data_IF_496131284415
#
_entry.id   IF_496131284415
#
_cell.length_a   1.000
_cell.length_b   1.000
_cell.length_c   1.000
_cell.angle_alpha   90.00
_cell.angle_beta   90.00
_cell.angle_gamma   90.00
#
_symmetry.space_group_name_H-M   'P 1'
#
loop_
_entity.id
_entity.type
_entity.pdbx_description
1 polymer ?
#
# COMPACT_ATOMS: atom_id res chain seq x y z
N UNK A 1 12.17 5.91 -1.61
CA UNK A 1 12.23 5.07 -0.34
C UNK A 1 11.19 5.61 0.59
N UNK A 2 10.71 4.66 1.15
CA UNK A 2 9.58 4.97 2.30
C UNK A 2 10.02 5.07 3.75
N UNK A 3 11.57 4.75 3.68
CA UNK A 3 11.95 4.48 5.26
C UNK A 3 12.46 5.45 6.10
N UNK A 4 12.76 7.18 5.75
CA UNK A 4 12.57 8.60 6.18
C UNK A 4 11.09 8.53 6.67
N UNK A 5 10.08 8.54 5.53
CA UNK A 5 8.59 8.69 6.33
C UNK A 5 8.05 8.44 7.69
N UNK A 6 8.01 6.88 7.38
CA UNK A 6 7.69 5.86 8.50
C UNK A 6 8.44 5.98 9.36
N UNK A 7 9.73 7.04 9.93
CA UNK A 7 10.53 6.22 10.84
C UNK A 7 10.37 7.34 12.29
N UNK A 8 10.92 6.39 13.17
CA UNK A 8 10.12 7.26 14.79
C UNK A 8 10.87 8.47 14.97
N UNK A 9 10.34 9.48 15.30
CA UNK A 9 11.00 10.64 15.68
C UNK A 9 11.22 10.89 17.35
N UNK A 10 11.66 9.61 17.92
CA UNK A 10 11.52 9.04 19.12
C UNK A 10 13.51 8.56 19.56
N UNK A 11 14.23 9.28 20.60
CA UNK A 11 15.46 9.32 20.62
C UNK A 11 15.06 7.81 21.75
N UNK A 12 14.09 6.88 21.93
CA UNK A 12 14.51 5.65 22.82
C UNK A 12 14.98 4.58 22.55
N UNK A 13 16.02 4.08 22.99
CA UNK A 13 16.87 3.04 22.68
C UNK A 13 15.77 2.05 22.37
N UNK A 14 14.70 1.85 22.70
CA UNK A 14 14.02 0.12 21.83
C UNK A 14 12.58 1.31 20.89
N UNK A 15 12.91 2.05 20.20
CA UNK A 15 12.18 2.38 19.23
C UNK A 15 11.69 1.71 18.19
N UNK A 16 10.66 1.61 17.95
CA UNK A 16 10.03 0.63 16.03
C UNK A 16 10.88 0.93 15.34
N UNK A 17 11.89 0.44 14.66
CA UNK A 17 12.39 0.66 13.66
C UNK A 17 11.88 1.03 11.97
N UNK A 18 12.30 1.66 11.22
CA UNK A 18 11.49 1.79 10.26
C UNK A 18 11.09 0.54 9.46
N UNK A 19 11.96 -0.54 9.02
CA UNK A 19 11.68 -2.26 8.37
C UNK A 19 10.82 -2.57 9.44
N UNK A 20 10.76 -2.98 11.21
CA UNK A 20 9.98 -3.49 11.67
C UNK A 20 8.10 -2.78 11.16
N UNK A 21 8.50 -1.47 11.18
CA UNK A 21 6.98 -1.00 10.84
C UNK A 21 6.34 -1.48 9.56
N UNK A 22 6.99 -1.48 8.73
CA UNK A 22 6.82 -1.96 7.35
C UNK A 22 6.53 -3.57 7.67
N UNK A 23 6.84 -4.58 8.24
CA UNK A 23 6.73 -5.50 7.88
C UNK A 23 5.60 -5.90 8.41
N UNK A 24 5.46 -5.37 10.00
CA UNK A 24 4.16 -5.32 10.38
C UNK A 24 2.41 -5.19 9.64
N UNK A 25 3.53 -3.61 8.81
CA UNK A 25 2.03 -3.58 7.81
C UNK A 25 1.71 -4.33 6.55
N UNK A 26 2.96 -4.79 6.10
CA UNK A 26 3.12 -5.78 5.18
C UNK A 26 2.26 -7.26 5.56
N UNK A 27 2.67 -7.79 7.16
CA UNK A 27 1.93 -8.74 7.42
C UNK A 27 0.33 -9.04 7.41
N UNK A 28 -0.11 -7.68 8.00
CA UNK A 28 -1.40 -7.27 8.32
C UNK A 28 -2.07 -7.17 6.76
N UNK A 29 -1.14 -6.83 6.04
CA UNK A 29 -1.91 -6.95 4.63
C UNK A 29 -2.41 -8.30 3.46
N UNK A 30 -0.67 -8.81 3.94
CA UNK A 30 -0.66 -10.44 3.57
C UNK A 30 -1.89 -11.27 4.48
N UNK A 31 -2.31 -11.35 5.58
CA UNK A 31 -3.13 -12.11 6.44
C UNK A 31 -4.40 -11.68 6.51
N UNK A 32 -4.67 -10.03 6.17
CA UNK A 32 -5.75 -9.62 6.12
C UNK A 32 -6.52 -9.90 7.95
N UNK A 33 -5.47 -10.24 8.69
CA UNK A 33 -6.00 -10.25 9.91
C UNK A 33 -6.48 -9.29 11.02
N UNK A 34 -6.62 -9.37 12.24
CA UNK A 34 -7.18 -8.40 13.12
C UNK A 34 -5.57 -7.40 13.52
N UNK A 35 -5.71 -5.96 13.69
CA UNK A 35 -5.06 -5.62 14.54
C UNK A 35 -4.02 -5.95 15.88
N UNK A 36 -4.69 -6.49 16.64
CA UNK A 36 -4.16 -7.17 17.71
C UNK A 36 -3.67 -8.41 16.95
N UNK A 37 -3.32 -9.45 16.61
CA UNK A 37 -3.02 -10.22 15.77
C UNK A 37 -1.88 -9.83 15.30
N UNK A 38 -1.70 -9.07 14.53
CA UNK A 38 -0.66 -8.38 13.73
C UNK A 38 0.62 -7.94 14.78
N UNK A 39 -0.14 -7.01 15.73
CA UNK A 39 0.34 -6.23 17.02
C UNK A 39 0.92 -7.43 17.86
N UNK A 40 0.41 -8.59 18.53
CA UNK A 40 1.17 -9.81 19.24
C UNK A 40 2.28 -10.44 18.42
N UNK A 41 2.25 -10.77 17.05
CA UNK A 41 3.37 -11.20 16.44
C UNK A 41 4.46 -10.44 16.72
N UNK A 42 4.54 -9.25 16.79
CA UNK A 42 5.40 -8.16 16.51
C UNK A 42 5.92 -7.67 18.13
N UNK A 43 4.68 -8.50 18.50
CA UNK A 43 5.34 -7.73 20.54
C UNK A 43 4.85 -5.92 20.71
N UNK A 44 3.92 -5.60 19.66
CA UNK A 44 3.84 -4.28 20.06
C UNK A 44 1.61 -3.89 21.03
N UNK A 45 1.73 -3.37 20.89
CA UNK A 45 0.58 -2.77 20.84
C UNK A 45 -0.68 -2.72 19.66
N UNK A 46 -1.53 -3.22 19.79
CA UNK A 46 -2.92 -3.05 19.35
C UNK A 46 -2.92 -1.50 18.90
N UNK A 47 -2.68 -0.24 19.48
CA UNK A 47 -2.91 1.24 19.15
C UNK A 47 -1.34 1.40 18.25
N UNK A 48 -0.07 0.82 18.96
CA UNK A 48 1.04 0.82 17.90
C UNK A 48 1.09 0.62 16.62
N UNK A 49 0.06 -0.96 16.27
CA UNK A 49 -0.03 -1.71 15.10
C UNK A 49 -0.54 -0.76 14.61
N UNK A 50 -1.85 -0.27 15.04
CA UNK A 50 -2.72 0.84 14.05
C UNK A 50 -2.01 1.75 13.48
N UNK A 51 -1.51 2.64 14.03
CA UNK A 51 -0.88 4.02 13.95
C UNK A 51 0.58 3.31 12.93
N UNK A 52 0.97 2.17 12.99
CA UNK A 52 2.08 1.58 11.69
C UNK A 52 1.61 1.08 10.79
N UNK A 53 0.41 0.53 11.12
CA UNK A 53 -0.19 0.65 9.55
C UNK A 53 -1.00 1.70 8.72
N UNK A 54 -1.27 2.48 9.51
CA UNK A 54 -1.77 3.77 9.09
C UNK A 54 -0.89 4.78 8.22
N UNK A 55 0.49 4.94 8.67
CA UNK A 55 1.88 5.51 8.42
C UNK A 55 2.29 4.91 7.54
N UNK A 56 2.05 3.52 7.05
CA UNK A 56 2.63 2.53 6.17
C UNK A 56 1.78 2.68 5.28
N UNK A 57 0.71 2.75 5.24
CA UNK A 57 -0.54 3.06 4.51
C UNK A 57 -0.30 4.38 3.42
N UNK A 58 0.14 5.19 4.52
CA UNK A 58 0.27 6.72 3.72
C UNK A 58 1.19 7.11 2.74
N UNK A 59 2.33 6.51 3.55
CA UNK A 59 3.34 6.55 2.64
C UNK A 59 3.42 5.74 1.35
N UNK A 60 3.29 4.39 1.19
CA UNK A 60 2.91 3.73 0.47
C UNK A 60 1.98 4.66 -0.74
N UNK A 61 0.85 5.28 -0.41
CA UNK A 61 -0.10 5.99 -1.09
C UNK A 61 0.37 7.15 -1.93
N UNK A 62 1.56 7.64 -0.80
CA UNK A 62 2.09 8.40 -1.60
C UNK A 62 3.51 8.57 -2.38
N UNK A 63 3.70 7.20 -3.15
CA UNK A 63 4.34 6.81 -3.86
C UNK A 63 3.34 6.39 -5.50
N UNK A 64 2.23 6.24 -5.04
CA UNK A 64 0.89 5.66 -6.48
C UNK A 64 1.90 6.75 -7.86
N UNK A 65 1.69 8.15 -7.18
CA UNK A 65 2.02 8.83 -8.85
C UNK A 65 3.35 8.08 -9.50
N UNK A 66 4.03 7.97 -8.53
CA UNK A 66 5.58 7.70 -9.25
C UNK A 66 5.33 5.78 -9.91
N UNK A 67 4.73 4.79 -9.51
CA UNK A 67 4.75 3.56 -9.81
C UNK A 67 3.36 3.20 -10.65
N UNK A 68 2.38 3.96 -10.30
CA UNK A 68 1.07 3.64 -10.52
C UNK A 68 0.78 4.40 -12.07
N UNK A 69 1.00 4.36 -13.03
CA UNK A 69 0.70 5.12 -13.90
C UNK A 69 -0.66 5.15 -14.90
N UNK A 70 -1.65 5.78 -14.62
CA UNK A 70 -3.03 6.23 -15.61
C UNK A 70 -2.61 6.49 -16.68
N UNK A 71 -3.37 6.56 -17.73
CA UNK A 71 -3.27 7.14 -18.78
C UNK A 71 -4.18 8.22 -18.34
N UNK A 72 -3.45 9.50 -18.93
CA UNK A 72 -3.63 10.65 -18.72
C UNK A 72 -4.54 12.19 -19.97
N UNK A 73 -3.90 11.59 -21.41
CA UNK A 73 -4.12 12.16 -22.19
C UNK A 73 -5.73 10.73 -23.13
N UNK A 74 -5.91 12.08 -23.37
CA UNK A 74 -7.12 11.11 -24.47
C UNK A 74 -6.86 10.83 -25.63
N UNK A 75 -5.55 10.45 -26.13
CA UNK A 75 -4.89 9.45 -27.22
C UNK A 75 -4.63 8.33 -26.38
N UNK A 76 -4.12 8.19 -25.21
CA UNK A 76 -3.93 7.28 -24.24
C UNK A 76 -5.12 6.48 -24.13
N UNK A 77 -5.81 6.92 -23.41
CA UNK A 77 -7.34 6.32 -23.24
C UNK A 77 -7.73 5.95 -24.43
N UNK A 78 -7.76 6.40 -25.61
CA UNK A 78 -8.43 5.64 -26.48
C UNK A 78 -7.69 4.24 -27.45
N UNK A 79 -6.30 4.59 -27.34
CA UNK A 79 -5.24 3.45 -27.39
C UNK A 79 -5.76 2.25 -26.67
N UNK A 80 -5.33 2.59 -24.80
CA UNK A 80 -6.14 1.85 -24.18
C UNK A 80 -7.44 0.94 -23.95
N UNK A 81 -8.64 1.83 -24.35
CA UNK A 81 -9.98 1.06 -25.20
C UNK A 81 -9.19 0.22 -26.45
N UNK A 82 -8.85 0.15 -26.73
CA UNK A 82 -8.58 0.03 -27.89
C UNK A 82 -8.08 -1.75 -27.86
N UNK A 83 -6.90 -1.72 -26.68
CA UNK A 83 -6.14 -2.48 -26.43
C UNK A 83 -6.98 -4.13 -26.02
N UNK A 84 -7.50 -3.25 -24.71
CA UNK A 84 -8.56 -3.95 -23.66
C UNK A 84 -9.57 -4.63 -24.44
N UNK A 85 -10.58 -4.27 -25.25
CA UNK A 85 -11.62 -4.55 -26.51
C UNK A 85 -11.09 -5.55 -27.59
N UNK A 86 -9.56 -5.53 -28.26
CA UNK A 86 -9.05 -6.49 -28.34
C UNK A 86 -8.71 -7.68 -27.34
N UNK A 87 -8.04 -7.73 -26.18
CA UNK A 87 -7.92 -8.66 -25.62
C UNK A 87 -8.92 -9.29 -25.43
N UNK A 88 -10.28 -8.20 -23.97
CA UNK A 88 -11.09 -9.31 -23.66
C UNK A 88 -12.28 -9.12 -24.11
N UNK A 89 -12.70 -7.84 -24.54
CA UNK A 89 -13.82 -7.47 -24.99
C UNK A 89 -14.46 -6.98 -23.94
N UNK A 90 -14.00 -5.85 -23.74
CA UNK A 90 -13.99 -5.22 -22.42
C UNK A 90 -13.85 -2.91 -23.20
N UNK A 91 -14.82 -2.71 -23.51
CA UNK A 91 -15.13 -1.53 -23.91
C UNK A 91 -14.78 -0.71 -22.73
N UNK A 92 -14.48 0.30 -23.06
CA UNK A 92 -14.19 1.83 -22.41
C UNK A 92 -13.66 1.33 -21.30
N UNK A 93 -12.90 0.50 -21.07
CA UNK A 93 -12.12 0.36 -19.17
C UNK A 93 -10.72 0.98 -19.40
N UNK A 94 -10.26 1.63 -18.62
CA UNK A 94 -8.70 2.21 -18.80
C UNK A 94 -7.95 1.64 -17.30
N UNK A 95 -8.37 0.91 -16.86
CA UNK A 95 -7.47 0.04 -16.21
C UNK A 95 -8.58 -0.82 -15.25
N UNK A 96 -7.68 -1.98 -14.06
CA UNK A 96 -8.79 -2.88 -13.53
C UNK A 96 -8.15 -2.83 -12.09
N UNK A 97 -8.77 -2.83 -10.73
CA UNK A 97 -8.36 -3.07 -9.75
C UNK A 97 -8.60 -4.65 -9.40
N UNK A 98 -7.54 -5.24 -9.07
CA UNK A 98 -7.97 -6.54 -8.04
C UNK A 98 -7.86 -6.50 -7.29
N UNK A 99 -9.13 -6.79 -6.16
CA UNK A 99 -9.23 -7.32 -4.51
C UNK A 99 -9.50 -8.88 -4.74
N UNK A 100 -8.37 -9.72 -3.70
CA UNK A 100 -9.38 -10.91 -3.37
C UNK A 100 -9.93 -10.17 -1.81
N UNK A 101 -11.13 -11.01 -1.74
CA UNK A 101 -12.04 -11.35 -0.76
C UNK A 101 -11.53 -11.97 0.52
#
# INVERSE_FOLDING_TARGET
MIGPTISSNTDRSNSITPAQKLLLALRFYATASFLISAGDVMGVSKSAACVIVHDVSVALAKLRPQIVKMPETNDEIKELHKQLYGLAKLPLVIGAIDCTH
#
